data_IF_026069133292
#
_entry.id   IF_026069133292
#
_cell.length_a   1.000
_cell.length_b   1.000
_cell.length_c   1.000
_cell.angle_alpha   90.00
_cell.angle_beta   90.00
_cell.angle_gamma   90.00
#
_symmetry.space_group_name_H-M   'P 1'
#
loop_
_entity.id
_entity.type
_entity.pdbx_description
1 polymer ?
#
# COMPACT_ATOMS: atom_id res chain seq x y z
N UNK A 1 -2.48 -34.45 -57.95
CA UNK A 1 -3.17 -33.58 -56.83
C UNK A 1 -2.18 -34.02 -55.99
N UNK A 2 -1.04 -33.28 -55.46
CA UNK A 2 -0.71 -33.81 -54.33
C UNK A 2 -0.75 -33.60 -53.02
N UNK A 3 -0.49 -34.51 -51.94
CA UNK A 3 -1.02 -34.95 -50.92
C UNK A 3 -0.34 -33.97 -49.87
N UNK A 4 -0.31 -32.61 -50.03
CA UNK A 4 1.34 -32.03 -48.95
C UNK A 4 0.49 -30.61 -48.73
N UNK A 5 -1.15 -30.61 -48.53
CA UNK A 5 -1.95 -29.25 -48.22
C UNK A 5 -2.30 -29.25 -47.27
N UNK A 6 -2.60 -30.36 -46.68
CA UNK A 6 -3.31 -30.66 -45.13
C UNK A 6 -2.73 -31.05 -44.27
N UNK A 7 -1.27 -30.82 -44.17
CA UNK A 7 -0.61 -30.75 -42.79
C UNK A 7 -0.05 -29.49 -41.89
N UNK A 8 -0.38 -28.64 -42.82
CA UNK A 8 0.17 -27.25 -42.30
C UNK A 8 -1.19 -26.22 -41.23
N UNK A 9 -2.45 -27.10 -41.46
CA UNK A 9 -3.48 -26.45 -40.77
C UNK A 9 -3.77 -27.15 -39.35
N UNK A 10 -3.24 -28.37 -39.44
CA UNK A 10 -3.27 -29.01 -37.95
C UNK A 10 -2.40 -28.82 -36.99
N UNK A 11 -1.32 -28.08 -36.93
CA UNK A 11 -0.38 -28.03 -36.22
C UNK A 11 -0.61 -26.36 -35.78
N UNK A 12 -1.26 -25.63 -36.34
CA UNK A 12 -1.94 -24.24 -35.85
C UNK A 12 -2.71 -24.16 -34.93
N UNK A 13 -3.75 -25.05 -35.00
CA UNK A 13 -4.93 -25.23 -34.04
C UNK A 13 -4.45 -26.28 -32.71
N UNK A 14 -3.13 -26.82 -32.50
CA UNK A 14 -2.77 -27.24 -31.69
C UNK A 14 -2.00 -26.63 -30.49
N UNK A 15 -1.79 -25.09 -30.43
CA UNK A 15 -0.82 -24.14 -30.12
C UNK A 15 -2.03 -23.28 -29.16
N UNK A 16 -2.86 -23.16 -29.60
CA UNK A 16 -4.01 -22.48 -29.29
C UNK A 16 -4.95 -23.24 -27.71
N UNK A 17 -4.88 -24.55 -27.93
CA UNK A 17 -6.02 -25.33 -27.08
C UNK A 17 -4.98 -25.20 -25.84
N UNK A 18 -3.50 -25.88 -25.83
CA UNK A 18 -3.14 -26.07 -24.75
C UNK A 18 -2.61 -24.93 -23.28
N UNK A 19 -2.89 -23.67 -23.99
CA UNK A 19 -2.49 -22.57 -22.99
C UNK A 19 -4.08 -22.46 -22.00
N UNK A 20 -4.78 -22.99 -21.98
CA UNK A 20 -5.77 -23.10 -21.40
C UNK A 20 -6.43 -23.83 -20.20
N UNK A 21 -5.48 -25.45 -20.09
CA UNK A 21 -5.34 -26.28 -19.33
C UNK A 21 -4.26 -26.53 -18.33
N UNK A 22 -3.25 -25.49 -18.35
CA UNK A 22 -2.06 -25.50 -17.42
C UNK A 22 -2.03 -24.20 -16.17
N UNK A 23 -2.60 -23.96 -15.42
CA UNK A 23 -2.47 -22.69 -14.53
C UNK A 23 -2.58 -23.77 -13.53
N UNK A 24 -1.41 -24.23 -13.25
CA UNK A 24 -0.51 -24.41 -12.19
C UNK A 24 -1.95 -24.23 -11.30
N UNK A 25 -2.13 -24.72 -9.84
CA UNK A 25 -3.13 -24.44 -8.84
C UNK A 25 -1.81 -23.59 -7.94
N UNK A 26 -2.58 -22.41 -8.29
CA UNK A 26 -1.82 -20.79 -7.46
C UNK A 26 -1.73 -21.77 -5.83
N UNK A 27 -0.16 -21.89 -5.53
CA UNK A 27 0.46 -22.67 -4.23
C UNK A 27 -0.15 -21.28 -3.34
N UNK A 28 -0.83 -21.63 -2.36
CA UNK A 28 -1.40 -20.56 -0.97
C UNK A 28 -1.21 -21.93 -0.12
N UNK A 29 0.23 -20.83 0.16
CA UNK A 29 0.25 -21.21 2.24
C UNK A 29 -0.15 -20.14 3.31
N UNK A 30 -0.87 -20.37 4.25
CA UNK A 30 -1.50 -19.95 5.19
C UNK A 30 -0.92 -20.45 6.80
N UNK A 31 -0.98 -19.48 7.11
CA UNK A 31 -0.53 -20.03 9.12
C UNK A 31 -1.18 -18.78 9.60
N UNK A 32 -1.82 -19.76 10.85
CA UNK A 32 -3.04 -18.59 11.70
C UNK A 32 -2.62 -19.05 13.30
N UNK A 33 -2.22 -18.37 14.08
CA UNK A 33 -2.50 -18.74 15.37
C UNK A 33 -3.46 -17.54 16.27
N UNK A 34 -3.94 -18.14 17.16
CA UNK A 34 -4.66 -17.11 18.09
C UNK A 34 -4.68 -17.59 19.59
N UNK A 35 -4.77 -16.60 20.40
CA UNK A 35 -4.62 -17.09 22.36
C UNK A 35 -4.86 -16.05 22.90
N UNK A 36 -4.87 -16.29 23.92
CA UNK A 36 -5.28 -15.23 25.19
C UNK A 36 -4.99 -13.90 24.79
N UNK A 37 -3.80 -14.21 24.51
CA UNK A 37 -2.74 -12.62 24.37
C UNK A 37 -2.44 -12.27 22.66
N UNK A 38 -3.64 -12.51 21.56
CA UNK A 38 -3.41 -12.18 20.95
C UNK A 38 -3.59 -12.98 19.70
N UNK A 39 -3.75 -12.46 18.03
CA UNK A 39 -3.11 -13.27 17.24
C UNK A 39 -2.27 -12.93 15.93
N UNK A 40 -1.65 -13.70 15.16
CA UNK A 40 -0.83 -13.88 14.20
C UNK A 40 -0.67 -14.74 12.80
N UNK A 41 -0.69 -14.36 12.09
CA UNK A 41 -1.19 -15.31 10.56
C UNK A 41 0.20 -14.76 9.45
N UNK A 42 0.21 -15.75 8.89
CA UNK A 42 1.20 -15.60 7.75
C UNK A 42 0.61 -16.03 6.63
N UNK A 43 1.00 -15.34 5.53
CA UNK A 43 0.92 -16.10 4.43
C UNK A 43 1.72 -15.49 3.39
N UNK A 44 1.73 -16.76 1.96
CA UNK A 44 2.40 -16.82 1.10
C UNK A 44 1.94 -17.16 -0.11
N UNK A 45 1.47 -16.71 -1.69
CA UNK A 45 0.65 -17.18 -2.29
C UNK A 45 1.61 -17.09 -3.75
N UNK A 46 1.92 -17.67 -4.92
CA UNK A 46 2.02 -17.86 -6.40
C UNK A 46 1.35 -18.31 -7.09
N UNK A 47 1.09 -17.28 -8.02
CA UNK A 47 -0.13 -17.30 -8.84
C UNK A 47 0.88 -16.59 -10.28
N UNK A 48 -0.26 -16.87 -11.57
CA UNK A 48 -0.30 -16.35 -12.80
C UNK A 48 0.34 -14.43 -13.08
N UNK A 49 -0.16 -14.07 -12.00
CA UNK A 49 -0.22 -12.44 -11.69
C UNK A 49 1.13 -12.23 -10.90
N UNK A 50 1.78 -13.17 -10.73
CA UNK A 50 2.88 -13.33 -9.79
C UNK A 50 2.98 -13.65 -8.48
N UNK A 51 3.83 -13.45 -7.72
CA UNK A 51 3.71 -14.05 -6.09
C UNK A 51 3.43 -12.78 -5.00
N UNK A 52 3.13 -12.86 -3.64
CA UNK A 52 2.96 -12.54 -2.63
C UNK A 52 3.08 -13.37 -1.09
N UNK A 53 3.80 -12.24 -0.63
CA UNK A 53 3.95 -12.78 0.98
C UNK A 53 3.48 -12.11 2.30
N UNK A 54 3.17 -11.95 3.39
CA UNK A 54 3.00 -11.35 4.62
C UNK A 54 2.57 -11.63 5.66
N UNK A 55 3.10 -10.99 6.84
CA UNK A 55 2.30 -11.24 8.50
C UNK A 55 1.68 -10.56 8.77
N UNK A 56 0.74 -10.63 9.54
CA UNK A 56 0.11 -9.41 10.53
C UNK A 56 0.66 -10.56 11.95
N UNK A 57 0.45 -9.26 12.79
CA UNK A 57 0.33 -9.74 14.43
C UNK A 57 -1.09 -9.00 15.09
N UNK A 58 -1.58 -9.44 15.91
CA UNK A 58 -2.49 -8.21 16.46
C UNK A 58 -2.44 -9.00 18.05
N UNK A 59 -2.20 -7.63 19.24
CA UNK A 59 -1.86 -8.15 20.48
C UNK A 59 -3.57 -7.93 21.04
N UNK A 60 -3.66 -8.47 22.29
CA UNK A 60 -4.81 -8.73 23.19
C UNK A 60 -5.65 -7.22 22.90
N UNK A 61 -6.88 -7.42 22.64
CA UNK A 61 -7.97 -6.47 22.74
C UNK A 61 -7.71 -5.62 21.52
N UNK A 62 -6.99 -6.50 20.35
CA UNK A 62 -6.17 -5.06 18.95
C UNK A 62 -5.84 -4.15 19.57
N UNK A 63 -5.39 -3.90 20.83
CA UNK A 63 -4.41 -2.62 21.38
C UNK A 63 -3.27 -2.08 20.75
N UNK A 64 -3.15 -3.30 20.23
CA UNK A 64 -1.89 -2.88 19.02
C UNK A 64 -1.66 -4.17 18.04
N UNK A 65 -1.04 -3.91 16.53
CA UNK A 65 -0.57 -4.95 16.41
C UNK A 65 0.54 -3.96 15.28
N UNK A 66 0.78 -5.43 14.09
CA UNK A 66 1.10 -4.82 12.65
C UNK A 66 0.84 -5.94 11.83
N UNK A 67 1.03 -5.15 10.32
CA UNK A 67 0.82 -6.10 8.99
C UNK A 67 2.19 -5.08 8.62
N UNK A 68 2.25 -6.42 7.64
CA UNK A 68 3.63 -6.10 6.08
C UNK A 68 3.14 -7.63 5.42
N UNK A 69 3.52 -6.80 4.03
CA UNK A 69 4.02 -8.05 2.54
C UNK A 69 4.42 -7.00 1.93
N UNK A 70 4.72 -8.45 1.22
CA UNK A 70 5.58 -8.31 -0.32
C UNK A 70 4.68 -8.48 -1.44
N UNK A 71 4.61 -8.29 -2.79
CA UNK A 71 4.26 -8.61 -4.07
C UNK A 71 5.39 -8.81 -4.80
N UNK A 72 5.44 -9.53 -5.82
CA UNK A 72 6.17 -9.43 -7.22
C UNK A 72 5.61 -10.02 -8.17
N UNK A 73 5.15 -8.94 -8.92
CA UNK A 73 4.48 -8.82 -10.15
C UNK A 73 5.24 -9.78 -11.57
N UNK A 74 4.64 -9.90 -12.31
CA UNK A 74 5.01 -10.60 -13.70
C UNK A 74 5.77 -9.41 -14.25
N UNK A 75 6.94 -9.70 -15.12
CA UNK A 75 8.06 -8.40 -15.20
C UNK A 75 8.62 -7.81 -14.87
N UNK A 76 8.69 -7.99 -13.40
CA UNK A 76 9.96 -7.82 -12.59
C UNK A 76 9.64 -6.76 -11.44
N UNK A 77 8.03 -6.11 -11.57
CA UNK A 77 7.79 -4.76 -10.85
C UNK A 77 7.35 -6.00 -9.19
N UNK A 78 7.44 -5.13 -8.34
CA UNK A 78 7.72 -5.25 -6.89
C UNK A 78 7.22 -4.30 -6.13
N UNK A 79 6.53 -4.42 -5.16
CA UNK A 79 5.90 -3.65 -4.21
C UNK A 79 5.74 -4.15 -3.04
N UNK A 80 5.80 -3.64 -1.83
CA UNK A 80 5.97 -4.06 -0.33
C UNK A 80 5.50 -2.56 0.79
N UNK A 81 5.01 -2.85 1.56
CA UNK A 81 4.41 -2.20 2.65
C UNK A 81 4.24 -2.86 4.11
N UNK A 82 4.69 -2.10 5.12
CA UNK A 82 4.22 -2.33 6.34
C UNK A 82 3.50 -1.57 7.05
N UNK A 83 2.35 -2.09 8.18
CA UNK A 83 1.72 -0.82 8.98
C UNK A 83 2.14 -1.51 10.56
N UNK A 84 2.34 -0.52 11.69
CA UNK A 84 2.06 -0.47 12.63
C UNK A 84 0.65 0.69 13.94
N UNK A 85 0.07 0.00 14.32
CA UNK A 85 -0.26 0.65 15.21
C UNK A 85 -0.64 0.27 16.76
N UNK A 86 -1.17 1.54 17.44
CA UNK A 86 -1.67 1.22 18.47
C UNK A 86 -2.55 1.57 19.37
N UNK A 87 -3.11 1.47 20.29
CA UNK A 87 -4.65 2.21 20.80
C UNK A 87 -4.50 1.27 22.58
N UNK A 88 -5.02 2.68 23.36
CA UNK A 88 -5.40 2.56 24.80
C UNK A 88 -6.59 3.47 24.58
N UNK A 89 -7.79 3.02 25.01
CA UNK A 89 -9.31 3.76 25.18
C UNK A 89 -8.61 4.85 26.49
N UNK A 90 -9.05 6.19 26.02
CA UNK A 90 -8.58 7.47 27.42
C UNK A 90 -7.32 7.83 27.24
N UNK A 91 -6.54 7.49 26.34
CA UNK A 91 -5.27 7.79 26.76
C UNK A 91 -5.02 8.30 25.12
N UNK A 92 -4.74 7.23 23.97
CA UNK A 92 -5.06 7.75 22.42
C UNK A 92 -4.16 6.62 21.48
N UNK A 93 -4.17 6.86 20.64
CA UNK A 93 -2.97 5.72 19.80
C UNK A 93 -2.24 6.35 18.54
N UNK A 94 -1.45 5.52 18.09
CA UNK A 94 -0.80 5.79 16.84
C UNK A 94 -0.88 5.26 16.13
N UNK A 95 -0.70 5.06 14.79
CA UNK A 95 -0.80 4.33 13.50
C UNK A 95 0.63 4.84 12.70
N UNK A 96 1.17 4.06 12.17
CA UNK A 96 2.62 4.29 11.27
C UNK A 96 2.17 3.31 10.22
N UNK A 97 2.57 3.22 8.93
CA UNK A 97 2.30 2.76 7.52
C UNK A 97 3.56 3.22 6.68
N UNK A 98 4.21 2.60 6.05
CA UNK A 98 4.99 2.39 4.57
C UNK A 98 5.13 1.91 3.88
N UNK A 99 5.31 2.55 2.66
CA UNK A 99 5.14 1.42 1.09
C UNK A 99 6.40 1.82 0.35
N UNK A 100 6.84 0.84 -0.20
CA UNK A 100 7.51 1.11 -1.37
C UNK A 100 7.31 -0.05 -2.35
N UNK A 101 7.62 0.59 -4.20
CA UNK A 101 7.83 -0.53 -4.59
C UNK A 101 8.02 0.43 -6.34
N UNK A 102 8.67 -0.65 -7.05
CA UNK A 102 9.15 -0.43 -8.59
C UNK A 102 8.35 -1.45 -9.58
N UNK A 103 8.05 -0.70 -10.65
CA UNK A 103 7.44 -1.15 -11.98
C UNK A 103 8.12 -1.90 -12.84
N UNK A 104 7.80 -2.89 -13.34
CA UNK A 104 8.24 -3.56 -14.37
C UNK A 104 9.54 -2.37 -15.56
N UNK A 105 8.37 -1.11 -15.86
CA UNK A 105 9.49 0.14 -17.08
C UNK A 105 10.11 0.85 -15.97
N UNK A 106 10.70 0.37 -14.72
CA UNK A 106 12.01 0.94 -14.04
C UNK A 106 10.90 2.58 -13.05
N UNK A 107 9.63 2.61 -13.49
CA UNK A 107 9.26 3.33 -12.26
C UNK A 107 9.25 3.49 -10.86
N UNK A 108 9.27 3.54 -9.98
CA UNK A 108 9.45 3.78 -8.47
C UNK A 108 8.61 4.95 -7.98
N UNK A 109 8.77 3.89 -6.62
CA UNK A 109 7.57 4.95 -5.69
C UNK A 109 8.04 4.39 -4.44
N UNK A 110 7.83 5.16 -2.97
CA UNK A 110 8.11 5.29 -1.84
C UNK A 110 7.16 6.09 -0.96
N UNK A 111 6.47 5.46 0.18
CA UNK A 111 5.75 6.63 0.98
C UNK A 111 5.24 6.15 2.56
N UNK A 112 5.14 7.09 3.56
CA UNK A 112 5.07 6.50 4.83
C UNK A 112 4.16 7.75 5.05
N UNK A 113 3.27 7.09 6.44
CA UNK A 113 2.51 8.16 7.12
C UNK A 113 2.81 7.58 8.50
N UNK A 114 2.21 8.04 9.21
CA UNK A 114 2.43 8.23 11.06
C UNK A 114 1.31 9.28 11.42
N UNK A 115 -0.07 8.83 12.74
CA UNK A 115 -0.74 9.36 13.40
C UNK A 115 -0.31 8.92 14.66
N UNK A 116 -0.41 9.92 15.16
CA UNK A 116 -0.24 9.71 17.01
C UNK A 116 -1.71 10.84 17.12
N UNK A 117 -2.31 10.46 18.09
CA UNK A 117 -3.64 10.85 18.88
C UNK A 117 -3.50 11.29 20.01
N UNK A 118 -4.11 12.12 20.89
CA UNK A 118 -3.65 11.90 22.19
C UNK A 118 -5.47 12.10 22.82
N UNK A 119 -6.08 11.34 23.64
CA UNK A 119 -7.44 11.05 24.24
C UNK A 119 -8.11 12.45 25.12
N UNK A 120 -7.02 12.67 25.76
CA UNK A 120 -7.13 13.53 26.83
C UNK A 120 -7.32 14.84 26.15
N UNK A 121 -6.29 15.11 25.35
CA UNK A 121 -6.21 16.55 24.94
C UNK A 121 -7.65 16.89 23.50
N UNK A 122 -7.46 15.62 23.23
CA UNK A 122 -8.48 15.62 21.92
C UNK A 122 -7.95 15.88 20.66
N UNK A 123 -5.95 15.85 20.66
CA UNK A 123 -5.17 16.53 20.22
C UNK A 123 -4.76 15.41 19.17
N UNK A 124 -4.00 15.35 17.66
CA UNK A 124 -3.44 14.65 17.00
C UNK A 124 -2.80 15.31 16.07
N UNK A 125 -1.51 14.80 15.51
CA UNK A 125 -0.80 14.68 14.57
C UNK A 125 -0.60 13.63 13.55
N UNK A 126 -0.87 14.00 12.11
CA UNK A 126 -0.37 13.20 11.18
C UNK A 126 0.98 13.26 10.15
N UNK A 127 1.45 13.10 9.71
CA UNK A 127 2.87 13.49 8.97
C UNK A 127 2.79 12.20 7.93
N UNK A 128 2.92 12.49 6.50
CA UNK A 128 3.10 11.87 5.53
C UNK A 128 4.27 11.95 4.88
N UNK A 129 4.88 11.20 3.78
CA UNK A 129 5.66 11.61 2.84
C UNK A 129 5.40 10.57 0.92
N UNK A 130 5.49 11.00 0.66
CA UNK A 130 5.04 10.08 -1.19
C UNK A 130 6.33 10.92 -1.92
N UNK A 131 6.98 9.96 -2.52
CA UNK A 131 7.86 10.29 -3.03
C UNK A 131 7.82 8.65 -4.95
N UNK A 132 7.63 9.43 -5.83
CA UNK A 132 7.68 8.82 -7.46
C UNK A 132 8.42 9.17 -8.15
N UNK A 133 9.42 8.20 -8.36
CA UNK A 133 10.06 8.32 -9.48
C UNK A 133 9.55 7.75 -10.91
N UNK A 134 9.20 8.83 -12.17
CA UNK A 134 8.58 8.01 -13.14
C UNK A 134 9.98 7.32 -13.67
N UNK A 135 9.29 7.01 -15.11
CA UNK A 135 10.39 5.79 -15.87
C UNK A 135 10.90 7.23 -16.56
N UNK A 136 10.69 7.89 -16.89
CA UNK A 136 10.61 9.22 -17.70
C UNK A 136 11.81 10.04 -16.88
N UNK A 137 12.66 9.45 -15.41
CA UNK A 137 13.26 10.46 -14.95
C UNK A 137 12.94 11.80 -14.14
N UNK A 138 11.47 11.94 -14.16
CA UNK A 138 11.03 12.77 -13.70
C UNK A 138 10.32 12.72 -11.97
N UNK A 139 10.99 13.57 -10.85
CA UNK A 139 10.26 12.44 -9.65
C UNK A 139 9.39 14.01 -9.19
N UNK A 140 8.38 13.32 -8.67
CA UNK A 140 7.11 13.89 -7.70
C UNK A 140 7.03 13.55 -6.39
N UNK A 141 6.78 14.72 -5.29
CA UNK A 141 7.01 14.15 -4.03
C UNK A 141 6.28 15.19 -3.28
N UNK A 142 5.76 14.66 -2.27
CA UNK A 142 5.42 15.83 -1.26
C UNK A 142 5.85 14.96 0.22
N UNK A 143 5.59 16.25 1.47
CA UNK A 143 6.01 16.07 2.32
C UNK A 143 4.55 16.61 3.09
N UNK A 144 3.68 16.45 4.27
CA UNK A 144 2.76 16.95 4.97
C UNK A 144 3.02 16.56 6.19
N UNK A 145 2.24 17.80 6.83
CA UNK A 145 1.74 17.48 8.19
C UNK A 145 0.55 18.24 8.58
N UNK A 146 0.32 17.47 9.13
CA UNK A 146 -1.79 17.88 9.66
C UNK A 146 -1.59 17.93 11.51
N UNK A 147 -1.87 18.79 11.95
CA UNK A 147 -2.21 19.20 13.58
C UNK A 147 -3.40 19.41 13.52
N UNK A 148 -4.29 18.52 14.51
CA UNK A 148 -6.06 18.94 14.42
C UNK A 148 -6.40 18.41 15.98
N UNK A 149 -7.45 18.65 16.10
CA UNK A 149 -8.74 18.68 17.07
C UNK A 149 -9.62 18.26 16.87
N UNK A 150 -9.88 16.81 17.33
CA UNK A 150 -11.40 16.37 17.45
C UNK A 150 -12.24 16.48 17.35
N UNK A 151 -13.48 16.34 16.10
CA UNK A 151 -14.46 17.49 16.24
C UNK A 151 -14.81 19.17 16.03
N UNK A 152 -13.45 19.34 15.84
CA UNK A 152 -12.98 20.83 15.56
C UNK A 152 -12.09 21.55 14.18
N UNK A 153 -11.53 20.69 13.99
CA UNK A 153 -10.25 20.76 12.75
C UNK A 153 -9.28 21.07 12.41
N UNK A 154 -8.82 20.93 11.66
CA UNK A 154 -7.06 21.31 11.94
C UNK A 154 -6.17 22.02 10.61
N UNK A 155 -4.72 22.07 10.97
CA UNK A 155 -4.61 22.54 9.49
C UNK A 155 -3.31 21.96 9.39
N UNK A 156 -2.87 21.54 7.93
CA UNK A 156 -2.32 20.66 6.96
C UNK A 156 -1.19 21.67 6.30
N UNK A 157 0.17 21.45 6.44
CA UNK A 157 0.38 22.03 5.58
C UNK A 157 1.48 20.79 4.65
N UNK A 158 1.51 21.44 3.35
CA UNK A 158 2.03 20.33 2.31
C UNK A 158 3.18 21.00 1.40
N UNK A 159 4.36 20.40 1.92
CA UNK A 159 5.42 20.62 0.73
C UNK A 159 5.68 19.55 -0.21
N UNK A 160 5.69 20.49 -1.70
CA UNK A 160 5.53 19.90 -2.90
C UNK A 160 6.76 19.86 -3.35
N UNK A 161 7.38 18.88 -3.87
CA UNK A 161 8.66 18.93 -4.59
C UNK A 161 8.34 19.87 -6.21
N UNK A 162 8.41 20.61 -6.39
CA UNK A 162 8.55 21.67 -7.75
C UNK A 162 7.15 21.89 -7.69
N UNK A 163 6.09 22.00 -7.22
CA UNK A 163 4.54 22.70 -7.39
C UNK A 163 4.52 23.85 -6.28
N UNK A 164 5.09 24.53 -5.47
CA UNK A 164 4.23 25.30 -4.21
C UNK A 164 3.93 24.79 -3.12
N UNK A 165 4.53 25.26 -2.20
CA UNK A 165 3.98 24.49 -1.04
C UNK A 165 2.78 25.19 -0.19
N UNK A 166 1.53 24.04 0.45
CA UNK A 166 0.90 24.24 0.43
C UNK A 166 0.02 24.55 1.75
N UNK A 167 -0.77 25.80 2.78
CA UNK A 167 -1.65 25.45 3.74
C UNK A 167 -3.09 24.91 3.45
N UNK A 168 -2.95 24.39 4.21
CA UNK A 168 -5.01 23.65 4.15
C UNK A 168 -5.19 23.96 5.64
N UNK A 169 -6.46 25.00 5.85
CA UNK A 169 -7.09 24.89 7.43
C UNK A 169 -8.44 24.22 6.68
N UNK A 170 -8.96 23.39 7.83
CA UNK A 170 -10.61 23.11 7.82
C UNK A 170 -10.84 23.47 9.16
N UNK A 171 -12.13 23.60 9.26
CA UNK A 171 -13.07 24.11 10.47
C UNK A 171 -14.47 23.30 10.48
N UNK A 172 -14.39 22.54 11.62
CA UNK A 172 -16.37 22.09 11.27
C UNK A 172 -17.43 23.23 11.07
N UNK A 173 -18.00 23.22 10.08
CA UNK A 173 -18.70 23.38 9.28
C UNK A 173 -18.56 24.59 8.70
N UNK A 174 -17.11 24.73 8.51
CA UNK A 174 -16.80 25.80 7.10
C UNK A 174 -15.88 25.25 6.29
N UNK A 175 -15.91 25.93 5.06
CA UNK A 175 -15.32 25.40 4.05
C UNK A 175 -13.61 25.76 3.62
N UNK A 176 -13.28 25.02 3.64
CA UNK A 176 -11.68 24.69 3.68
C UNK A 176 -11.27 26.09 2.87
N UNK A 177 -10.11 26.30 3.63
CA UNK A 177 -9.76 27.26 2.86
C UNK A 177 -7.61 26.56 2.66
N UNK A 178 -7.37 27.19 1.38
CA UNK A 178 -6.02 26.75 0.94
C UNK A 178 -5.10 27.92 0.90
N UNK A 179 -4.02 28.07 1.42
CA UNK A 179 -3.42 29.22 0.83
C UNK A 179 -1.97 28.97 0.51
N UNK A 180 -1.19 29.30 -0.87
CA UNK A 180 0.11 28.95 -1.25
C UNK A 180 0.85 29.99 -0.41
N UNK A 181 1.61 28.45 0.40
CA UNK A 181 2.77 29.72 1.12
C UNK A 181 4.02 29.97 0.62
N UNK A 182 4.72 30.87 0.42
CA UNK A 182 6.13 31.67 -0.04
C UNK A 182 7.20 30.78 -0.23
#
# INVERSE_FOLDING_TARGET
MDAKQYLTWALALGFLYNGLLGAQPAQARRVFARGANGAAGAFASQGQYGSRAGARAMGYNAGAGFRGGQWHGPNGGSAEGGAAFGYKKGVGGFRGTQWQGQTANGASGSGWSKNVYNAQTGQGTRSSSEQIQTASGKDYGYTGSTNYTKGQGGQTTIDTQNKGDYSVDWQKGQKPVVTQTP
#
